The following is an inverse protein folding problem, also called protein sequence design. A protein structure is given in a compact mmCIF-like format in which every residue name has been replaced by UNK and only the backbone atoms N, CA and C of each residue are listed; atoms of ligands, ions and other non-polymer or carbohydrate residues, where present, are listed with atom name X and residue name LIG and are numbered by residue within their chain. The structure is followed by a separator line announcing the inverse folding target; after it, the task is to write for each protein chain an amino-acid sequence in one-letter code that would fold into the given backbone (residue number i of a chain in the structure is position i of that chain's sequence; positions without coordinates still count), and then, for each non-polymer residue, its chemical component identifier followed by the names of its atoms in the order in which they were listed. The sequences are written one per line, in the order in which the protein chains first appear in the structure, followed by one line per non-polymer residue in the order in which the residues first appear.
data_IF_822107649159
#
_entry.id   IF_822107649159
#
_cell.length_a   1.000
_cell.length_b   1.000
_cell.length_c   1.000
_cell.angle_alpha   90.00
_cell.angle_beta   90.00
_cell.angle_gamma   90.00
#
_symmetry.space_group_name_H-M   'P 1'
#
loop_
_entity.id
_entity.type
_entity.pdbx_description
1 polymer ?
#
# COMPACT_ATOMS: atom_id res chain seq x y z
N UNK A 1 -0.86 -24.82 -2.52
CA UNK A 1 -0.28 -23.79 -3.81
C UNK A 1 -1.99 -23.10 -3.86
N UNK A 2 -2.78 -21.94 -3.41
CA UNK A 2 -3.65 -21.22 -3.65
C UNK A 2 -3.52 -20.65 -4.76
N UNK A 3 -4.16 -20.96 -6.28
CA UNK A 3 -3.56 -20.11 -6.83
C UNK A 3 -5.03 -19.61 -7.67
N UNK A 4 -4.93 -18.08 -7.87
CA UNK A 4 -5.95 -17.33 -7.71
C UNK A 4 -5.80 -15.70 -7.18
N UNK A 5 -6.62 -14.86 -7.62
CA UNK A 5 -7.16 -13.32 -7.00
C UNK A 5 -7.99 -13.46 -5.50
N UNK A 6 -6.97 -12.98 -4.43
CA UNK A 6 -8.14 -13.07 -3.09
C UNK A 6 -9.19 -12.25 -3.98
N UNK A 7 -10.78 -12.77 -3.76
CA UNK A 7 -11.65 -11.40 -3.84
C UNK A 7 -11.77 -10.78 -2.16
N UNK A 8 -11.91 -11.16 -1.61
CA UNK A 8 -11.72 -10.19 -0.10
C UNK A 8 -11.48 -11.19 1.11
N UNK A 9 -10.61 -10.25 2.05
CA UNK A 9 -9.90 -10.26 2.86
C UNK A 9 -10.63 -9.53 3.89
N UNK A 10 -10.91 -10.32 4.76
CA UNK A 10 -11.53 -9.85 6.35
C UNK A 10 -10.41 -10.36 7.83
N UNK A 11 -10.24 -8.99 8.23
CA UNK A 11 -9.61 -9.19 9.65
C UNK A 11 -10.33 -8.56 10.47
N UNK A 12 -11.12 -8.94 11.26
CA UNK A 12 -11.70 -8.13 12.49
C UNK A 12 -10.91 -8.56 13.83
N UNK A 13 -11.08 -7.77 15.09
CA UNK A 13 -11.24 -8.22 16.48
C UNK A 13 -9.83 -8.55 16.83
N UNK A 14 -9.01 -8.38 15.96
CA UNK A 14 -7.39 -9.27 15.82
C UNK A 14 -6.34 -7.81 16.53
N UNK A 15 -5.76 -8.18 16.96
CA UNK A 15 -4.13 -7.54 17.98
C UNK A 15 -3.05 -7.88 17.18
N UNK A 16 -2.53 -7.32 17.02
CA UNK A 16 -1.44 -7.72 16.37
C UNK A 16 -0.26 -6.79 16.68
N UNK A 17 0.98 -7.62 17.21
CA UNK A 17 1.88 -7.17 17.78
C UNK A 17 3.54 -6.82 17.30
N UNK A 18 4.02 -6.67 17.30
CA UNK A 18 5.45 -6.03 16.72
C UNK A 18 6.46 -7.24 16.84
N UNK A 19 6.22 -7.85 15.32
CA UNK A 19 7.36 -8.44 15.08
C UNK A 19 8.82 -7.96 14.13
N UNK A 20 9.69 -8.52 14.17
CA UNK A 20 10.97 -8.20 13.38
C UNK A 20 10.66 -7.30 12.20
N UNK A 21 9.80 -7.86 11.38
CA UNK A 21 9.62 -7.46 9.93
C UNK A 21 8.44 -6.06 9.17
N UNK A 22 8.48 -4.90 10.47
CA UNK A 22 7.77 -3.38 9.74
C UNK A 22 6.87 -3.39 9.24
N UNK A 23 5.86 -4.07 8.52
CA UNK A 23 4.58 -4.62 7.86
C UNK A 23 3.66 -5.53 8.48
N UNK A 24 2.86 -5.71 9.18
CA UNK A 24 1.77 -6.71 9.81
C UNK A 24 1.18 -6.69 9.10
N UNK A 25 0.34 -6.33 7.71
CA UNK A 25 -0.37 -7.09 7.16
C UNK A 25 -0.31 -5.93 5.41
N UNK A 26 -0.08 -7.08 4.27
CA UNK A 26 0.24 -6.42 3.39
C UNK A 26 -1.27 -7.44 2.76
N UNK A 27 -2.08 -6.49 2.25
CA UNK A 27 -3.01 -7.69 1.22
C UNK A 27 -2.66 -6.92 -0.36
N UNK A 28 -3.07 -7.70 -1.27
CA UNK A 28 -3.34 -7.29 -2.93
C UNK A 28 -5.06 -7.58 -3.00
N UNK A 29 -5.48 -8.07 -2.38
CA UNK A 29 -6.68 -8.72 -2.08
C UNK A 29 -8.00 -7.55 -3.08
N UNK A 30 -9.18 -8.20 -3.86
CA UNK A 30 -9.77 -6.60 -4.73
C UNK A 30 -10.66 -5.62 -3.04
N UNK A 31 -10.68 -6.72 -2.25
CA UNK A 31 -11.33 -5.75 -0.81
C UNK A 31 -10.27 -6.20 0.26
N UNK A 32 -10.23 -5.45 0.64
CA UNK A 32 -9.77 -5.86 3.06
C UNK A 32 -10.64 -5.20 3.61
N UNK A 33 -11.10 -5.64 4.37
CA UNK A 33 -11.91 -5.29 4.93
C UNK A 33 -11.18 -5.53 6.42
N UNK A 34 -11.01 -4.49 7.09
CA UNK A 34 -10.33 -4.08 8.55
C UNK A 34 -11.56 -3.79 10.12
N UNK A 35 -11.97 -4.39 10.88
CA UNK A 35 -12.61 -3.78 11.96
C UNK A 35 -12.35 -4.23 13.45
N UNK A 36 -12.39 -3.21 14.39
CA UNK A 36 -12.14 -3.03 15.79
C UNK A 36 -10.71 -3.71 16.06
N UNK A 37 -9.81 -3.31 15.15
CA UNK A 37 -8.29 -4.32 14.69
C UNK A 37 -7.34 -2.82 15.63
N UNK A 38 -5.81 -3.76 16.25
CA UNK A 38 -5.57 -2.96 16.85
C UNK A 38 -3.65 -3.12 16.04
N UNK A 39 -3.20 -2.27 15.65
CA UNK A 39 -1.81 -2.35 15.03
C UNK A 39 -0.62 -1.67 16.37
N UNK A 40 0.00 -2.61 16.89
CA UNK A 40 0.93 -1.78 17.50
C UNK A 40 2.52 -2.02 17.04
N UNK A 41 2.84 -0.75 16.33
CA UNK A 41 4.51 -0.71 15.72
C UNK A 41 5.09 -0.21 16.77
N UNK A 42 5.86 0.12 17.34
CA UNK A 42 6.67 0.67 17.78
C UNK A 42 7.67 1.58 17.20
N UNK A 43 8.35 0.49 16.65
CA UNK A 43 9.18 0.54 15.21
C UNK A 43 9.21 -0.20 13.94
N UNK A 44 9.25 0.88 12.70
CA UNK A 44 8.79 0.40 11.62
C UNK A 44 10.22 0.58 10.68
N UNK A 45 11.22 -0.75 10.29
CA UNK A 45 12.27 -0.10 9.60
C UNK A 45 11.68 -0.05 8.50
N UNK A 46 10.78 -1.05 7.71
CA UNK A 46 10.26 0.31 6.13
C UNK A 46 8.52 0.21 6.32
N UNK A 47 8.13 1.18 5.57
CA UNK A 47 6.96 1.36 5.60
C UNK A 47 5.86 1.80 6.41
N UNK A 48 4.78 1.69 6.21
CA UNK A 48 3.60 1.56 7.30
C UNK A 48 3.53 0.05 7.19
N UNK A 49 2.50 0.14 8.67
CA UNK A 49 2.20 -1.32 9.26
C UNK A 49 0.85 -2.02 8.66
N UNK A 50 -0.12 -1.01 7.50
CA UNK A 50 -0.81 -1.50 6.94
C UNK A 50 -0.83 -1.11 5.97
N UNK A 51 -0.31 -2.24 4.58
CA UNK A 51 -0.24 -2.03 3.04
C UNK A 51 -0.53 -2.49 2.22
N UNK A 52 -1.81 -1.95 1.48
CA UNK A 52 -2.70 -2.29 0.51
C UNK A 52 -2.73 -1.73 -1.19
N UNK A 53 -2.63 -3.15 -1.87
CA UNK A 53 -2.64 -2.35 -3.22
C UNK A 53 -3.92 -3.49 -3.93
N UNK A 54 -5.19 -3.22 -3.05
CA UNK A 54 -6.52 -3.47 -3.96
C UNK A 54 -7.57 -2.35 -2.82
N UNK A 55 -8.79 -3.09 -2.90
CA UNK A 55 -9.86 -2.03 -2.08
C UNK A 55 -9.28 -2.37 -0.54
N UNK A 56 -9.97 -1.33 -0.15
CA UNK A 56 -10.06 -1.13 1.57
C UNK A 56 -11.15 -0.54 2.27
N UNK A 57 -11.94 -1.04 3.28
CA UNK A 57 -12.51 -0.45 4.04
C UNK A 57 -11.93 -1.28 5.59
N UNK A 58 -11.50 0.22 6.49
CA UNK A 58 -11.15 -0.28 7.09
C UNK A 58 -11.99 0.96 8.89
N UNK A 59 -12.46 0.12 9.39
CA UNK A 59 -13.49 0.90 10.86
C UNK A 59 -12.92 0.50 11.93
N UNK A 60 -13.16 1.32 13.15
CA UNK A 60 -12.95 1.04 14.28
C UNK A 60 -12.02 0.78 14.91
N UNK A 61 -10.45 0.93 14.26
CA UNK A 61 -9.50 0.17 14.83
C UNK A 61 -8.56 1.22 15.39
N UNK A 62 -7.59 1.06 16.00
CA UNK A 62 -6.82 1.47 16.42
C UNK A 62 -5.11 1.39 16.24
N UNK A 63 -4.22 2.19 15.35
CA UNK A 63 -2.63 2.17 14.81
C UNK A 63 -2.00 2.94 14.94
N UNK A 64 -0.74 2.26 15.93
CA UNK A 64 0.31 3.20 15.87
C UNK A 64 0.90 3.12 14.99
N UNK A 65 1.67 4.09 14.35
CA UNK A 65 2.73 4.31 13.10
C UNK A 65 3.66 3.81 12.84
N UNK A 66 3.94 3.93 14.47
CA UNK A 66 5.72 3.85 14.82
C UNK A 66 6.35 4.87 14.46
N UNK A 67 7.61 5.05 15.02
CA UNK A 67 8.73 5.94 14.64
C UNK A 67 9.26 5.76 13.80
N UNK A 68 9.60 6.11 12.40
CA UNK A 68 10.60 6.11 11.34
C UNK A 68 11.59 6.98 11.27
N UNK A 69 13.12 6.42 11.40
CA UNK A 69 14.01 7.59 11.51
C UNK A 69 14.17 8.04 10.14
N UNK A 70 14.42 9.40 10.26
CA UNK A 70 14.53 10.42 8.77
C UNK A 70 13.53 9.76 8.29
N UNK A 71 11.84 9.35 8.15
CA UNK A 71 10.84 9.22 7.10
C UNK A 71 9.79 9.22 7.78
N UNK A 72 9.06 9.79 6.77
CA UNK A 72 7.38 10.22 7.56
C UNK A 72 6.13 9.34 7.89
N UNK A 73 6.07 8.97 9.27
CA UNK A 73 4.95 8.00 10.04
C UNK A 73 4.02 7.65 8.49
N UNK A 74 3.71 6.49 8.63
CA UNK A 74 2.19 6.52 7.95
C UNK A 74 1.45 4.91 8.51
N UNK A 75 0.64 4.92 9.21
CA UNK A 75 -0.43 4.06 9.34
C UNK A 75 -0.96 3.36 8.43
N UNK A 76 -1.00 3.54 7.35
CA UNK A 76 -1.85 2.74 6.33
C UNK A 76 -1.65 3.53 5.21
N UNK A 77 -0.04 2.55 3.98
CA UNK A 77 -0.21 2.66 2.99
C UNK A 77 -0.80 2.74 1.57
N UNK A 78 -1.54 2.65 0.88
CA UNK A 78 -2.06 2.65 -0.38
C UNK A 78 -1.46 2.59 -1.78
N UNK A 79 -0.99 1.74 -2.19
CA UNK A 79 -0.36 1.27 -2.89
C UNK A 79 -1.23 1.27 -4.82
N UNK A 80 -0.59 1.68 -6.06
CA UNK A 80 -1.16 1.33 -7.20
C UNK A 80 -1.75 0.24 -7.60
N UNK A 81 -3.14 0.36 -7.78
CA UNK A 81 -3.93 -1.12 -7.93
C UNK A 81 -4.57 -0.93 -9.26
N UNK A 82 -4.68 -2.02 -10.29
CA UNK A 82 -5.58 -2.27 -10.95
C UNK A 82 -6.84 -2.14 -11.11
N UNK A 83 -7.30 -1.04 -11.63
CA UNK A 83 -8.67 -0.77 -10.80
C UNK A 83 -9.03 0.73 -10.57
N UNK A 84 -9.50 1.15 -10.92
CA UNK A 84 -9.77 3.01 -10.14
C UNK A 84 -11.44 2.88 -9.49
N UNK A 85 -11.79 2.04 -9.22
CA UNK A 85 -12.95 2.06 -8.32
C UNK A 85 -13.27 0.45 -7.19
N UNK A 86 -12.16 0.95 -7.02
CA UNK A 86 -11.89 -0.03 -6.06
C UNK A 86 -11.90 0.40 -4.17
N UNK A 87 -12.82 0.46 -3.43
CA UNK A 87 -13.29 1.13 -2.65
C UNK A 87 -11.99 1.23 -1.35
N UNK A 88 -11.90 2.43 -1.05
CA UNK A 88 -11.08 3.81 0.21
C UNK A 88 -11.66 3.80 1.18
N UNK A 89 -11.80 3.26 2.12
CA UNK A 89 -12.47 3.69 2.73
C UNK A 89 -12.07 3.87 4.54
N UNK A 90 -11.80 4.89 5.36
CA UNK A 90 -10.91 4.81 7.03
C UNK A 90 -12.16 5.48 7.40
N UNK A 91 -12.70 4.46 8.62
CA UNK A 91 -14.02 5.51 9.01
C UNK A 91 -13.82 5.09 10.54
N UNK A 92 -13.94 6.06 11.68
CA UNK A 92 -13.57 5.85 13.24
C UNK A 92 -12.53 4.92 13.72
N UNK A 93 -11.61 5.14 12.55
CA UNK A 93 -10.32 4.76 13.40
C UNK A 93 -9.46 5.84 14.00
N UNK A 94 -8.60 5.35 15.46
CA UNK A 94 -7.71 6.21 15.69
C UNK A 94 -6.28 5.94 15.61
N UNK A 95 -5.52 7.21 15.13
CA UNK A 95 -4.20 7.14 15.21
C UNK A 95 -3.36 7.30 16.25
N UNK A 96 -2.29 6.40 16.88
CA UNK A 96 -1.82 6.85 17.76
C UNK A 96 -0.03 7.40 17.38
N UNK A 97 0.24 8.16 18.50
CA UNK A 97 1.72 8.81 18.20
C UNK A 97 2.24 9.87 17.23
N UNK A 98 0.88 10.41 16.53
CA UNK A 98 1.30 11.45 15.31
C UNK A 98 1.53 10.86 13.79
N UNK A 99 1.83 11.15 12.81
CA UNK A 99 2.31 11.26 11.65
C UNK A 99 1.03 10.75 10.69
N UNK A 100 1.07 10.08 9.28
CA UNK A 100 -0.12 10.04 8.88
C UNK A 100 -0.93 8.89 8.90
N UNK A 101 -2.67 9.10 8.77
CA UNK A 101 -3.06 8.01 8.68
C UNK A 101 -3.26 7.04 7.58
N UNK A 102 -3.40 7.89 6.50
CA UNK A 102 -3.23 7.20 5.10
C UNK A 102 -2.55 7.92 3.99
N UNK A 103 -1.25 7.11 3.71
CA UNK A 103 -0.05 7.51 2.81
C UNK A 103 -0.87 6.62 1.43
N UNK A 104 -1.45 7.61 1.05
CA UNK A 104 -2.22 7.74 -0.08
C UNK A 104 -1.49 7.62 -1.70
N UNK A 105 -0.62 6.51 -2.26
CA UNK A 105 -0.27 6.84 -3.50
C UNK A 105 -0.88 6.07 -4.86
N UNK A 106 -2.51 5.35 -4.35
CA UNK A 106 -3.45 4.96 -5.26
C UNK A 106 -3.77 6.00 -6.45
N UNK A 107 -3.69 7.35 -6.40
CA UNK A 107 -4.74 8.68 -6.81
C UNK A 107 -5.92 7.93 -6.90
N UNK A 108 -6.37 6.82 -5.95
CA UNK A 108 -8.37 7.22 -5.18
C UNK A 108 -8.40 7.95 -4.67
N UNK A 109 -9.71 8.56 -4.06
CA UNK A 109 -10.09 9.19 -3.38
C UNK A 109 -10.61 8.61 -1.99
N UNK A 110 -9.95 8.84 -1.18
CA UNK A 110 -10.25 7.91 0.04
C UNK A 110 -11.84 8.98 0.52
N UNK A 111 -12.73 8.13 1.56
CA UNK A 111 -13.66 8.37 2.12
C UNK A 111 -12.90 8.30 3.67
N UNK A 112 -13.00 9.18 4.61
CA UNK A 112 -12.61 9.78 5.86
C UNK A 112 -13.32 10.08 6.61
N UNK A 113 -14.03 9.41 7.32
CA UNK A 113 -15.29 9.41 8.33
C UNK A 113 -15.13 9.42 9.70
N UNK A 114 -14.90 10.49 10.55
CA UNK A 114 -14.70 10.48 12.44
C UNK A 114 -13.70 9.73 12.81
N UNK A 115 -12.67 9.64 11.51
CA UNK A 115 -11.10 9.58 12.54
C UNK A 115 -10.48 10.15 13.69
N UNK A 116 -9.88 9.63 14.64
CA UNK A 116 -9.33 10.45 15.70
C UNK A 116 -7.93 10.25 15.49
N UNK A 117 -7.33 11.99 15.34
CA UNK A 117 -5.69 11.93 14.90
C UNK A 117 -5.36 12.80 16.33
N UNK A 118 -3.99 12.66 17.07
CA UNK A 118 -3.54 12.96 17.82
C UNK A 118 -2.73 14.24 17.16
N UNK A 119 -2.40 15.51 18.04
CA UNK A 119 -2.10 16.84 17.41
C UNK A 119 -1.03 16.76 16.76
N UNK A 120 -1.15 17.99 15.54
CA UNK A 120 0.22 17.36 14.30
C UNK A 120 0.30 16.33 13.32
N UNK A 121 -1.11 15.31 13.80
CA UNK A 121 -1.19 14.28 12.98
C UNK A 121 -1.91 15.05 11.52
N UNK A 122 -1.37 14.12 10.05
CA UNK A 122 -2.18 14.43 8.87
C UNK A 122 -3.27 13.16 9.29
N UNK A 123 -4.52 13.14 8.24
CA UNK A 123 -5.01 12.27 7.81
C UNK A 123 -5.12 11.76 6.77
N UNK A 124 -4.50 12.85 5.62
CA UNK A 124 -4.04 12.31 4.60
C UNK A 124 -3.31 12.57 3.57
N UNK A 125 -1.75 11.88 3.21
CA UNK A 125 -0.87 12.25 2.67
C UNK A 125 -0.74 11.86 1.43
N UNK A 126 -0.59 12.50 0.08
CA UNK A 126 0.35 12.06 -1.37
C UNK A 126 1.57 12.40 -1.34
N UNK A 127 2.35 12.70 -0.66
CA UNK A 127 3.81 12.77 -0.31
C UNK A 127 4.63 11.67 -0.89
N UNK A 128 5.46 11.29 -1.58
CA UNK A 128 6.50 10.09 -2.40
C UNK A 128 5.38 9.67 -3.21
N UNK A 129 4.34 9.98 -3.69
CA UNK A 129 3.44 9.26 -4.65
C UNK A 129 4.49 10.07 -5.75
N UNK A 130 4.70 11.31 -6.18
CA UNK A 130 5.48 11.57 -7.33
C UNK A 130 6.50 10.59 -7.83
N UNK A 131 7.55 10.11 -7.05
CA UNK A 131 8.89 9.49 -7.34
C UNK A 131 8.70 8.25 -7.65
N UNK A 132 7.55 7.33 -7.05
CA UNK A 132 7.00 6.28 -7.21
C UNK A 132 6.14 6.46 -8.40
N UNK A 133 5.54 7.06 -8.89
CA UNK A 133 5.49 7.29 -10.70
C UNK A 133 6.01 7.40 -11.55
N UNK A 134 7.22 8.08 -11.13
CA UNK A 134 8.28 8.30 -12.09
C UNK A 134 8.95 7.04 -12.17
N UNK A 135 9.73 6.30 -11.42
CA UNK A 135 10.60 4.87 -10.63
C UNK A 135 9.72 3.70 -11.76
N UNK A 136 7.78 4.04 -11.56
CA UNK A 136 7.14 2.81 -12.06
C UNK A 136 7.35 2.99 -13.40
N UNK A 137 6.90 4.60 -14.38
CA UNK A 137 7.47 4.60 -15.49
C UNK A 137 8.52 3.63 -16.13
N UNK A 138 9.52 4.40 -15.32
CA UNK A 138 11.17 4.16 -15.73
C UNK A 138 11.45 3.01 -15.92
N UNK A 139 10.81 1.93 -15.31
CA UNK A 139 10.75 0.39 -15.59
C UNK A 139 9.85 -0.20 -16.18
N UNK A 140 9.20 0.17 -16.46
CA UNK A 140 7.93 0.83 -17.72
C UNK A 140 8.72 0.75 -18.94
N UNK A 141 9.64 1.62 -19.20
CA UNK A 141 10.12 2.06 -20.38
C UNK A 141 11.14 1.15 -20.43
N UNK A 142 12.08 1.00 -19.37
CA UNK A 142 13.08 0.31 -19.73
C UNK A 142 12.98 -1.45 -20.09
N UNK A 143 11.65 -1.57 -19.24
CA UNK A 143 11.26 -2.87 -19.82
C UNK A 143 10.76 -2.88 -21.47
N UNK A 144 10.40 -2.09 -22.15
CA UNK A 144 9.70 -2.21 -22.84
C UNK A 144 10.88 -2.13 -24.12
N UNK A 145 12.24 -1.33 -23.81
CA UNK A 145 13.56 -1.37 -24.43
C UNK A 145 13.65 -2.53 -24.46
N UNK A 146 14.38 -2.86 -23.27
CA UNK A 146 14.98 -4.17 -23.16
C UNK A 146 14.49 -5.54 -24.13
N UNK A 147 13.25 -5.46 -23.99
CA UNK A 147 11.80 -6.23 -25.21
C UNK A 147 12.16 -5.85 -26.65
N UNK A 148 12.06 -5.43 -26.86
CA UNK A 148 12.29 -4.54 -28.12
C UNK A 148 14.01 -4.91 -28.67
N UNK A 149 14.49 -4.68 -27.60
CA UNK A 149 16.27 -5.30 -27.91
C UNK A 149 16.23 -6.84 -27.94
N UNK A 150 15.59 -7.42 -27.64
CA UNK A 150 15.30 -8.83 -27.32
C UNK A 150 14.42 -9.90 -28.67
N UNK A 151 13.91 -8.90 -29.30
CA UNK A 151 13.11 -9.06 -30.60
C UNK A 151 14.14 -8.64 -31.75
N UNK A 152 14.38 -7.89 -31.66
CA UNK A 152 15.78 -7.23 -32.88
C UNK A 152 16.85 -8.50 -32.74
N UNK A 153 17.40 -8.75 -31.63
CA UNK A 153 18.31 -9.91 -31.25
C UNK A 153 17.92 -11.07 -31.82
N UNK A 154 16.38 -11.16 -31.63
CA UNK A 154 15.92 -12.67 -32.03
C UNK A 154 16.26 -12.78 -33.73
N UNK A 155 15.54 -11.53 -34.42
CA UNK A 155 15.48 -11.71 -35.62
C UNK A 155 17.45 -11.62 -36.27
N UNK A 156 18.07 -11.39 -35.98
CA UNK A 156 19.12 -11.00 -36.41
C UNK A 156 19.90 -12.11 -36.62
N UNK A 157 19.06 -13.12 -35.45
CA UNK A 157 20.05 -14.78 -34.75
C UNK A 157 19.43 -15.82 -35.76
N UNK A 158 18.11 -15.71 -36.50
CA UNK A 158 17.32 -16.54 -37.12
C UNK A 158 17.51 -16.03 -38.42
N UNK A 159 18.38 -16.43 -38.96
CA UNK A 159 18.50 -16.41 -40.51
C UNK A 159 17.60 -17.42 -41.39
N UNK A 160 16.68 -16.68 -42.37
CA UNK A 160 15.99 -17.15 -43.22
C UNK A 160 16.21 -18.56 -43.99
N UNK A 161 15.73 -19.45 -43.21
CA UNK A 161 16.53 -20.69 -43.95
C UNK A 161 15.34 -20.95 -45.62
N UNK A 162 15.84 -20.23 -46.58
CA UNK A 162 15.84 -21.21 -47.75
C UNK A 162 16.72 -22.05 -47.70
#
# INVERSE_FOLDING_TARGET
MIAGRLGRLLVSDTRFEPGRGGAVLISSARTTEIARSAFALPVSPRGAPVQIAGGLLMSDSMIDAGSIPGGGRAAVLVLPADGSDLPLELQRNQLEKGGVLLMNWSARTPRLEGNRLPPGAIETSTSGAWFHRIGGKARELYSSLRHLAGVLQYRLLTPAGQ
#
